data_IF_239288909745
#
_entry.id   IF_239288909745
#
_cell.length_a   1.000
_cell.length_b   1.000
_cell.length_c   1.000
_cell.angle_alpha   90.00
_cell.angle_beta   90.00
_cell.angle_gamma   90.00
#
_symmetry.space_group_name_H-M   'P 1'
#
loop_
_entity.id
_entity.type
_entity.pdbx_description
1 polymer ?
#
# COMPACT_ATOMS: atom_id res chain seq x y z
N UNK A 1 24.41 -24.94 -4.35
CA UNK A 1 23.19 -24.02 -5.01
C UNK A 1 23.44 -22.79 -4.19
N UNK A 2 23.85 -21.58 -5.57
CA UNK A 2 24.42 -20.95 -5.01
C UNK A 2 23.32 -19.99 -4.61
N UNK A 3 23.14 -18.90 -3.57
CA UNK A 3 22.15 -18.13 -2.97
C UNK A 3 22.18 -16.73 -3.97
N UNK A 4 20.91 -16.61 -4.61
CA UNK A 4 20.75 -16.04 -5.78
C UNK A 4 20.36 -14.27 -4.88
N UNK A 5 20.90 -13.71 -5.02
CA UNK A 5 20.37 -12.46 -4.19
C UNK A 5 19.18 -11.55 -4.70
N UNK A 6 18.64 -11.18 -3.42
CA UNK A 6 17.10 -10.76 -3.73
C UNK A 6 17.57 -8.88 -4.08
N UNK A 7 16.28 -8.94 -5.34
CA UNK A 7 16.61 -7.26 -5.78
C UNK A 7 16.39 -6.57 -4.52
N UNK A 8 16.31 -5.06 -4.41
CA UNK A 8 16.16 -4.16 -3.41
C UNK A 8 15.52 -2.80 -3.90
N UNK A 9 14.50 -1.92 -2.88
CA UNK A 9 14.57 -0.77 -3.22
C UNK A 9 15.94 -0.04 -3.06
N UNK A 10 16.11 0.88 -4.42
CA UNK A 10 17.47 1.61 -4.56
C UNK A 10 17.02 3.24 -4.39
N UNK A 11 17.54 3.89 -3.47
CA UNK A 11 17.09 5.28 -3.57
C UNK A 11 18.22 5.96 -4.24
N UNK A 12 17.76 6.75 -5.18
CA UNK A 12 18.45 7.85 -6.17
C UNK A 12 18.51 9.35 -5.74
N UNK A 13 19.40 9.81 -5.37
CA UNK A 13 19.95 11.30 -4.87
C UNK A 13 20.43 11.79 -5.78
N UNK A 14 20.50 11.82 -7.50
CA UNK A 14 20.92 12.91 -8.42
C UNK A 14 19.68 12.31 -9.50
N UNK A 15 19.68 13.80 -10.44
CA UNK A 15 19.04 12.94 -11.86
C UNK A 15 20.43 12.68 -12.60
N UNK A 16 21.44 12.86 -12.48
CA UNK A 16 22.64 12.01 -12.98
C UNK A 16 22.50 10.24 -13.15
N UNK A 17 22.27 10.25 -11.60
CA UNK A 17 22.22 8.72 -11.52
C UNK A 17 20.93 7.94 -11.65
N UNK A 18 19.68 8.89 -11.92
CA UNK A 18 18.93 8.32 -12.43
C UNK A 18 19.04 8.09 -13.89
N UNK A 19 19.46 8.97 -14.60
CA UNK A 19 19.79 8.94 -15.89
C UNK A 19 20.55 7.62 -16.56
N UNK A 20 22.12 7.39 -15.47
CA UNK A 20 22.55 6.84 -16.16
C UNK A 20 22.27 5.26 -15.31
N UNK A 21 21.23 4.77 -14.22
CA UNK A 21 20.72 3.69 -14.29
C UNK A 21 19.96 3.15 -15.36
N UNK A 22 18.97 4.13 -16.13
CA UNK A 22 17.84 4.35 -16.88
C UNK A 22 18.67 3.71 -18.63
N UNK A 23 19.89 4.49 -18.48
CA UNK A 23 20.58 4.25 -19.97
C UNK A 23 20.97 3.00 -19.86
N UNK A 24 21.76 2.28 -18.98
CA UNK A 24 22.20 1.15 -18.31
C UNK A 24 21.51 -0.27 -17.99
N UNK A 25 20.13 0.07 -18.26
CA UNK A 25 18.68 -0.73 -18.42
C UNK A 25 18.98 -1.77 -19.70
N UNK A 26 18.89 -3.01 -19.57
CA UNK A 26 18.00 -3.55 -20.85
C UNK A 26 16.74 -3.16 -20.91
N UNK A 27 16.48 -3.28 -22.46
CA UNK A 27 14.94 -2.61 -22.68
C UNK A 27 14.12 -3.76 -22.53
N UNK A 28 14.36 -4.77 -22.55
CA UNK A 28 13.99 -6.10 -22.02
C UNK A 28 13.50 -6.01 -20.30
N UNK A 29 14.38 -5.24 -19.59
CA UNK A 29 13.87 -4.97 -18.42
C UNK A 29 12.84 -4.12 -17.37
N UNK A 30 12.01 -4.51 -16.73
CA UNK A 30 10.89 -3.44 -16.13
C UNK A 30 11.45 -2.80 -15.15
N UNK A 31 11.19 -1.43 -14.96
CA UNK A 31 11.67 -0.59 -14.73
C UNK A 31 10.26 0.08 -13.39
N UNK A 32 10.21 -0.27 -11.65
CA UNK A 32 9.62 0.20 -11.16
C UNK A 32 10.11 1.70 -10.57
N UNK A 33 9.59 2.70 -10.93
CA UNK A 33 10.18 4.06 -10.37
C UNK A 33 9.14 4.64 -9.14
N UNK A 34 9.48 4.92 -7.73
CA UNK A 34 8.48 5.53 -6.73
C UNK A 34 9.14 6.70 -6.32
N UNK A 35 7.61 7.81 -6.88
CA UNK A 35 8.17 9.23 -6.25
C UNK A 35 7.81 9.11 -4.75
N UNK A 36 8.48 9.98 -4.40
CA UNK A 36 7.69 10.01 -2.52
C UNK A 36 8.69 11.25 -1.78
N UNK A 37 7.97 11.25 -0.52
CA UNK A 37 8.33 12.56 0.07
C UNK A 37 8.64 12.04 1.41
N UNK A 38 9.74 11.76 2.15
CA UNK A 38 10.06 11.63 3.36
C UNK A 38 9.25 11.92 4.76
N UNK A 39 8.86 12.99 4.63
CA UNK A 39 7.97 13.86 5.32
C UNK A 39 6.40 13.49 5.15
N UNK A 40 6.29 12.22 4.44
CA UNK A 40 4.47 12.10 4.13
C UNK A 40 4.68 10.40 4.38
N UNK A 41 3.36 10.09 5.35
CA UNK A 41 3.08 9.49 6.33
C UNK A 41 3.08 8.17 5.44
N UNK A 42 1.74 8.34 4.14
CA UNK A 42 1.20 7.26 3.20
C UNK A 42 2.80 6.47 2.59
N UNK A 43 3.87 7.82 2.10
CA UNK A 43 5.00 6.78 1.49
C UNK A 43 5.75 6.25 2.67
N UNK A 44 5.57 6.17 3.63
CA UNK A 44 6.58 5.06 4.49
C UNK A 44 6.05 3.77 4.63
N UNK A 45 4.74 4.04 4.37
CA UNK A 45 3.86 2.81 4.37
C UNK A 45 4.34 1.98 3.12
N UNK A 46 4.29 2.56 2.18
CA UNK A 46 4.57 2.01 0.43
C UNK A 46 6.29 1.64 0.35
N UNK A 47 6.81 2.65 0.95
CA UNK A 47 8.30 2.15 1.01
C UNK A 47 8.47 0.51 1.68
N UNK A 48 8.08 0.46 2.50
CA UNK A 48 8.10 -1.04 3.37
C UNK A 48 6.86 -2.04 2.45
N UNK A 49 6.48 -1.51 1.53
CA UNK A 49 5.24 -2.17 0.52
C UNK A 49 6.31 -2.74 -0.63
N UNK A 50 7.03 -1.54 -1.08
CA UNK A 50 7.82 -1.74 -2.11
C UNK A 50 9.41 -2.59 -2.22
N UNK A 51 9.98 -2.07 -1.10
CA UNK A 51 11.14 -3.16 0.34
C UNK A 51 11.09 -4.33 -0.18
N UNK A 52 9.45 -4.71 0.33
CA UNK A 52 9.12 -5.87 0.37
C UNK A 52 8.89 -6.64 -0.80
N UNK A 53 8.09 -6.22 -1.83
CA UNK A 53 8.10 -6.46 -3.13
C UNK A 53 9.45 -6.78 -4.04
N UNK A 54 10.09 -5.72 -3.93
CA UNK A 54 11.17 -6.03 -4.41
C UNK A 54 12.26 -7.22 -3.87
N UNK A 55 12.34 -7.28 -2.69
CA UNK A 55 13.04 -8.97 -2.09
C UNK A 55 12.57 -9.84 -2.21
N UNK A 56 11.19 -10.36 -3.16
CA UNK A 56 10.37 -10.91 -3.69
C UNK A 56 10.96 -11.55 -5.28
N UNK A 57 11.70 -10.53 -5.78
CA UNK A 57 12.53 -11.28 -7.22
C UNK A 57 13.88 -10.90 -6.56
N UNK A 58 13.96 -12.45 -7.58
CA UNK A 58 15.85 -12.70 -7.55
C UNK A 58 16.78 -11.52 -8.77
N UNK A 59 17.87 -10.85 -8.14
CA UNK A 59 18.76 -10.18 -8.74
C UNK A 59 19.25 -11.05 -9.95
N UNK A 60 19.07 -10.15 -10.92
CA UNK A 60 19.77 -10.98 -12.32
C UNK A 60 20.72 -10.16 -12.91
N UNK A 61 21.88 -10.95 -14.00
CA UNK A 61 22.97 -10.33 -14.70
C UNK A 61 22.74 -10.29 -15.85
N UNK A 62 22.27 -10.01 -17.24
CA UNK A 62 21.33 -8.41 -16.50
C UNK A 62 20.17 -8.51 -15.96
N UNK A 63 19.70 -7.77 -15.29
CA UNK A 63 18.81 -7.27 -14.47
C UNK A 63 17.33 -7.24 -15.15
N UNK A 64 16.37 -8.06 -14.50
CA UNK A 64 15.17 -8.37 -15.61
C UNK A 64 14.37 -7.31 -15.08
N UNK A 65 14.19 -7.08 -13.38
CA UNK A 65 13.47 -6.09 -12.77
C UNK A 65 13.90 -4.64 -11.95
N UNK A 66 13.97 -3.38 -11.89
CA UNK A 66 14.76 -2.83 -11.21
C UNK A 66 13.67 -1.90 -10.64
N UNK A 67 13.99 -1.63 -8.92
CA UNK A 67 13.08 -0.70 -8.31
C UNK A 67 13.91 0.40 -7.47
N UNK A 68 13.11 1.40 -8.15
CA UNK A 68 13.98 3.19 -7.88
C UNK A 68 12.72 3.82 -6.49
N UNK A 69 13.08 4.10 -6.17
CA UNK A 69 12.88 5.40 -4.87
C UNK A 69 13.55 6.87 -5.22
N UNK A 70 12.46 7.85 -5.43
CA UNK A 70 13.26 8.92 -5.53
C UNK A 70 12.31 9.82 -4.73
N UNK A 71 13.05 10.99 -4.29
CA UNK A 71 12.78 12.03 -3.32
C UNK A 71 11.88 12.80 -4.65
N UNK A 72 10.36 13.16 -4.71
CA UNK A 72 9.77 13.87 -5.33
C UNK A 72 10.01 15.41 -5.66
N UNK A 73 10.70 16.01 -4.52
CA UNK A 73 10.98 17.52 -4.24
C UNK A 73 12.40 17.47 -4.39
N UNK A 74 13.36 16.85 -4.44
CA UNK A 74 14.95 16.77 -4.31
C UNK A 74 14.91 16.43 -5.86
N UNK A 75 14.39 15.83 -6.55
CA UNK A 75 14.42 15.34 -8.15
C UNK A 75 13.01 15.86 -8.84
N UNK A 76 13.04 17.27 -8.56
CA UNK A 76 11.38 17.83 -9.32
C UNK A 76 11.71 18.14 -10.94
N UNK A 77 12.92 18.24 -11.11
CA UNK A 77 13.00 17.81 -13.10
C UNK A 77 12.37 16.41 -13.72
N UNK A 78 12.97 15.49 -12.81
CA UNK A 78 12.45 13.85 -13.33
C UNK A 78 11.19 13.89 -13.05
N UNK A 79 10.52 14.48 -11.93
CA UNK A 79 8.59 14.64 -11.45
C UNK A 79 8.20 14.98 -12.23
N UNK A 80 8.38 16.69 -12.62
CA UNK A 80 7.60 17.14 -13.84
C UNK A 80 7.72 16.03 -14.88
N UNK A 81 8.90 15.69 -15.57
CA UNK A 81 8.75 14.59 -16.43
C UNK A 81 7.89 13.67 -16.76
N UNK A 82 7.56 12.97 -15.46
CA UNK A 82 6.56 12.06 -15.08
C UNK A 82 5.26 12.21 -14.68
N UNK A 83 5.18 13.89 -15.13
CA UNK A 83 3.69 14.27 -14.60
C UNK A 83 3.46 14.25 -12.64
N UNK A 84 4.15 13.99 -12.31
CA UNK A 84 4.05 13.83 -10.43
C UNK A 84 3.36 15.05 -10.00
N UNK A 85 2.09 15.22 -9.40
CA UNK A 85 1.51 15.90 -8.93
C UNK A 85 0.82 15.13 -7.40
N UNK A 86 0.71 14.37 -6.83
CA UNK A 86 0.86 13.64 -5.53
C UNK A 86 1.69 12.26 -5.16
N UNK A 87 2.33 12.16 -3.87
CA UNK A 87 3.32 11.23 -3.68
C UNK A 87 2.18 10.48 -2.62
N UNK A 88 2.35 8.83 -2.30
CA UNK A 88 3.16 8.33 -3.28
C UNK A 88 2.87 7.93 -4.73
N UNK A 89 3.59 8.19 -6.13
CA UNK A 89 3.27 7.71 -7.35
C UNK A 89 4.53 6.65 -6.99
N UNK A 90 3.87 5.60 -8.61
CA UNK A 90 4.68 4.49 -8.71
C UNK A 90 4.68 5.10 -10.39
N UNK A 91 5.31 4.14 -11.03
CA UNK A 91 5.64 4.49 -12.52
C UNK A 91 6.07 3.22 -13.48
N UNK A 92 5.96 2.23 -13.76
CA UNK A 92 6.07 0.94 -13.92
C UNK A 92 6.56 1.44 -15.82
N UNK A 93 7.77 1.40 -16.13
CA UNK A 93 8.39 1.07 -17.47
C UNK A 93 9.10 0.29 -17.83
N UNK A 94 9.27 0.21 -19.47
CA UNK A 94 10.16 -1.05 -19.83
C UNK A 94 10.63 0.27 -21.34
N UNK A 95 11.73 -0.02 -21.27
CA UNK A 95 12.88 0.42 -22.59
C UNK A 95 12.50 2.16 -22.86
N UNK A 96 12.38 2.68 -21.69
CA UNK A 96 12.07 4.27 -21.57
C UNK A 96 10.04 4.70 -22.19
N UNK A 97 9.28 3.50 -22.43
CA UNK A 97 8.35 3.03 -22.20
C UNK A 97 7.30 3.31 -20.80
N UNK A 98 6.60 4.82 -20.79
CA UNK A 98 5.61 4.46 -19.44
C UNK A 98 4.51 3.12 -19.62
N UNK A 99 4.25 2.36 -19.02
CA UNK A 99 3.81 1.31 -19.09
C UNK A 99 2.32 1.45 -18.66
N UNK A 100 2.85 1.84 -16.98
CA UNK A 100 1.25 1.80 -16.22
C UNK A 100 1.53 2.74 -14.79
N UNK A 101 0.94 3.90 -14.76
CA UNK A 101 1.14 4.83 -13.67
C UNK A 101 0.12 4.80 -12.23
N UNK A 102 0.49 4.63 -11.15
CA UNK A 102 -0.50 4.41 -10.18
C UNK A 102 0.30 5.58 -8.75
N UNK A 103 -1.43 6.22 -8.82
CA UNK A 103 -1.13 7.70 -7.78
C UNK A 103 -2.09 7.17 -6.37
N UNK A 104 -0.98 7.12 -5.46
CA UNK A 104 -1.64 7.01 -4.10
C UNK A 104 -0.78 5.75 -3.34
N UNK A 105 -1.69 5.51 -2.56
CA UNK A 105 -0.85 4.49 -1.06
C UNK A 105 -1.83 2.76 -1.43
N UNK A 106 -2.12 2.60 -2.56
CA UNK A 106 -2.85 0.88 -2.97
C UNK A 106 -1.62 -0.02 -3.44
N UNK A 107 -1.21 -0.27 -2.27
CA UNK A 107 -0.26 -1.86 -2.05
C UNK A 107 -0.77 -2.80 -2.97
N UNK A 108 -1.97 -3.33 -3.61
CA UNK A 108 -2.80 -4.39 -3.60
C UNK A 108 -2.68 -3.94 -5.65
N UNK A 109 -2.38 -2.80 -6.04
CA UNK A 109 -2.84 -2.35 -7.31
C UNK A 109 -1.33 -2.64 -7.74
N UNK A 110 -0.24 -1.63 -6.83
CA UNK A 110 0.99 -1.48 -7.07
C UNK A 110 1.26 -3.29 -7.45
N UNK A 111 1.05 -3.95 -6.89
CA UNK A 111 1.73 -5.05 -6.75
C UNK A 111 0.78 -6.18 -8.28
N UNK A 112 -0.23 -5.86 -8.28
CA UNK A 112 -0.36 -6.41 -9.74
C UNK A 112 -0.44 -5.98 -10.88
N UNK A 113 0.43 -4.67 -10.78
CA UNK A 113 0.93 -3.80 -12.13
C UNK A 113 2.25 -4.25 -12.05
N UNK A 114 3.18 -4.60 -10.89
CA UNK A 114 4.70 -5.01 -11.12
C UNK A 114 4.18 -6.20 -12.07
N UNK A 115 3.22 -7.34 -11.39
CA UNK A 115 2.99 -8.74 -11.79
C UNK A 115 3.12 -9.17 -13.50
N UNK A 116 1.85 -8.18 -13.40
CA UNK A 116 1.48 -8.18 -15.18
C UNK A 116 2.98 -7.63 -15.92
N UNK A 117 3.52 -6.92 -15.63
CA UNK A 117 4.21 -6.00 -16.69
C UNK A 117 6.08 -6.78 -16.19
N UNK A 118 5.89 -8.06 -15.74
CA UNK A 118 7.21 -8.53 -15.24
C UNK A 118 6.73 -9.93 -16.16
N UNK A 119 7.54 -9.50 -17.61
CA UNK A 119 7.42 -11.20 -18.19
C UNK A 119 6.70 -10.74 -19.27
N UNK A 120 6.03 -9.77 -19.95
CA UNK A 120 5.22 -9.21 -20.86
C UNK A 120 6.41 -9.04 -22.21
N UNK A 121 7.74 -9.61 -22.12
CA UNK A 121 8.15 -9.57 -23.56
C UNK A 121 7.70 -10.47 -24.56
N UNK A 122 7.11 -10.18 -25.65
CA UNK A 122 7.33 -10.74 -26.29
C UNK A 122 7.22 -12.88 -26.59
N UNK A 123 6.13 -13.34 -26.51
CA UNK A 123 6.40 -14.72 -27.23
C UNK A 123 5.84 -15.73 -26.12
N UNK A 124 4.60 -15.84 -26.99
CA UNK A 124 3.83 -17.34 -26.35
C UNK A 124 3.78 -17.70 -24.88
N UNK A 125 2.41 -18.21 -24.70
CA UNK A 125 1.84 -19.07 -23.71
C UNK A 125 2.95 -20.20 -23.37
N UNK A 126 3.16 -20.43 -21.86
CA UNK A 126 4.30 -21.65 -21.90
C UNK A 126 5.16 -21.03 -20.56
N UNK A 127 4.56 -21.50 -19.22
CA UNK A 127 4.96 -21.79 -18.24
C UNK A 127 6.19 -21.30 -17.54
N UNK A 128 6.31 -19.92 -16.85
CA UNK A 128 7.03 -19.91 -15.59
C UNK A 128 6.87 -19.43 -14.72
N UNK A 129 7.17 -20.22 -13.67
CA UNK A 129 6.51 -20.68 -12.34
C UNK A 129 5.93 -19.54 -11.38
N UNK A 130 4.51 -19.25 -11.74
CA UNK A 130 3.83 -19.08 -10.56
C UNK A 130 4.78 -19.22 -9.07
N UNK A 131 4.60 -18.56 -8.15
CA UNK A 131 5.21 -18.77 -6.60
C UNK A 131 4.18 -19.48 -6.08
N UNK A 132 3.82 -20.64 -5.25
CA UNK A 132 2.72 -21.17 -5.23
C UNK A 132 2.12 -20.27 -4.01
N UNK A 133 0.82 -20.53 -4.58
CA UNK A 133 0.06 -19.40 -3.96
C UNK A 133 -0.11 -19.90 -2.47
N UNK A 134 -0.26 -18.79 -1.72
CA UNK A 134 -0.13 -19.00 -0.07
C UNK A 134 -1.27 -19.81 0.05
N UNK A 135 -1.61 -20.51 0.43
CA UNK A 135 -3.13 -21.40 0.65
C UNK A 135 -3.61 -20.43 1.84
N UNK A 136 -3.73 -18.90 1.92
CA UNK A 136 -5.01 -18.87 2.43
C UNK A 136 -5.95 -20.40 3.06
N UNK A 137 -6.07 -20.58 4.00
CA UNK A 137 -6.90 -21.66 4.29
C UNK A 137 -8.19 -20.94 4.54
N UNK A 138 -9.18 -20.72 3.25
CA UNK A 138 -10.76 -20.04 3.36
C UNK A 138 -10.87 -21.51 3.80
N UNK A 139 -11.50 -21.58 4.85
CA UNK A 139 -12.65 -22.62 5.14
C UNK A 139 -13.65 -22.79 3.78
N UNK A 140 -13.75 -23.79 3.58
CA UNK A 140 -14.20 -24.72 2.10
C UNK A 140 -15.60 -25.15 3.16
N UNK A 141 -16.72 -24.24 2.61
CA UNK A 141 -18.17 -25.82 3.10
C UNK A 141 -18.85 -24.90 3.98
N UNK A 142 -19.75 -23.77 3.69
CA UNK A 142 -20.74 -23.25 4.75
C UNK A 142 -21.75 -22.26 3.65
N UNK A 143 -22.92 -22.81 3.37
CA UNK A 143 -23.87 -22.04 2.64
C UNK A 143 -23.58 -21.05 3.05
N UNK A 144 -23.74 -19.56 2.48
CA UNK A 144 -24.00 -17.88 2.95
C UNK A 144 -25.03 -17.86 3.67
N UNK A 145 -24.97 -18.26 4.89
CA UNK A 145 -25.80 -17.70 6.03
C UNK A 145 -25.80 -16.52 6.35
N UNK A 146 -26.95 -15.44 6.01
CA UNK A 146 -27.15 -14.31 6.10
C UNK A 146 -27.17 -14.00 7.82
N UNK A 147 -25.81 -13.18 7.68
CA UNK A 147 -25.49 -12.67 8.94
C UNK A 147 -26.03 -11.71 9.88
N UNK A 148 -27.65 -11.36 9.47
CA UNK A 148 -28.32 -10.41 10.17
C UNK A 148 -29.14 -10.84 11.46
N UNK A 149 -28.67 -11.88 11.86
CA UNK A 149 -29.31 -12.20 12.67
C UNK A 149 -28.04 -13.33 13.46
N UNK A 150 -27.01 -12.91 13.89
CA UNK A 150 -26.18 -13.75 14.36
C UNK A 150 -25.56 -12.90 15.66
N UNK A 151 -26.07 -13.48 16.99
CA UNK A 151 -25.31 -13.61 18.00
C UNK A 151 -24.44 -14.05 18.52
N UNK A 152 -23.30 -13.70 19.14
CA UNK A 152 -22.29 -14.45 19.69
C UNK A 152 -22.70 -15.55 20.76
N UNK A 153 -22.81 -16.91 20.38
CA UNK A 153 -22.46 -18.08 21.45
C UNK A 153 -21.35 -18.31 22.29
N UNK A 154 -21.53 -19.05 23.25
CA UNK A 154 -20.12 -19.38 24.39
C UNK A 154 -19.21 -20.11 23.43
N UNK A 155 -19.74 -20.69 22.41
CA UNK A 155 -18.87 -22.33 21.74
C UNK A 155 -18.40 -21.20 20.45
N UNK A 156 -18.27 -19.59 20.23
CA UNK A 156 -17.74 -19.52 18.94
C UNK A 156 -15.90 -19.10 19.41
N UNK A 157 -15.26 -19.88 18.08
CA UNK A 157 -13.63 -19.25 18.00
C UNK A 157 -13.06 -17.89 18.34
N UNK A 158 -13.11 -17.50 20.05
CA UNK A 158 -11.98 -16.57 20.06
C UNK A 158 -10.82 -16.37 19.23
N UNK A 159 -11.47 -15.43 18.18
CA UNK A 159 -9.97 -14.77 17.52
C UNK A 159 -9.61 -13.26 18.05
N UNK A 160 -10.32 -12.60 18.86
CA UNK A 160 -9.34 -11.60 19.29
C UNK A 160 -8.33 -11.58 20.54
N UNK A 161 -6.81 -10.85 20.43
CA UNK A 161 -5.99 -11.43 21.19
C UNK A 161 -6.35 -11.00 23.16
N UNK A 162 -6.16 -11.97 23.91
CA UNK A 162 -6.35 -12.18 24.86
C UNK A 162 -5.96 -10.33 25.67
N UNK A 163 -6.19 -9.45 25.84
CA UNK A 163 -5.86 -8.08 26.77
C UNK A 163 -6.66 -8.82 28.18
N UNK A 164 -5.60 -8.88 28.72
CA UNK A 164 -6.22 -9.17 30.13
C UNK A 164 -7.41 -8.21 31.03
N UNK A 165 -8.84 -9.12 30.69
CA UNK A 165 -9.62 -8.58 31.76
C UNK A 165 -9.41 -9.06 33.21
N UNK A 166 -8.77 -8.81 33.64
CA UNK A 166 -8.64 -9.13 35.18
C UNK A 166 -10.03 -8.91 35.65
N UNK A 167 -10.51 -10.22 36.82
CA UNK A 167 -11.94 -10.22 36.85
C UNK A 167 -12.11 -8.75 37.87
N UNK A 168 -12.40 -8.14 36.71
CA UNK A 168 -13.83 -6.58 37.91
C UNK A 168 -14.85 -6.30 37.13
N UNK A 169 -16.12 -6.53 37.88
CA UNK A 169 -17.38 -6.21 38.03
C UNK A 169 -17.48 -5.39 36.25
N UNK A 170 -18.63 -6.27 35.04
CA UNK A 170 -18.91 -5.21 34.43
C UNK A 170 -19.77 -3.99 33.83
N UNK A 171 -19.84 -3.65 35.15
CA UNK A 171 -20.90 -2.18 35.68
C UNK A 171 -19.29 -1.05 35.79
N UNK A 172 -18.65 -1.93 36.66
CA UNK A 172 -17.31 -0.50 36.78
C UNK A 172 -15.86 -0.70 35.88
N UNK A 173 -16.05 -1.03 34.73
CA UNK A 173 -15.03 -1.17 33.83
C UNK A 173 -15.83 -0.44 32.41
N UNK A 174 -17.30 -0.06 32.34
CA UNK A 174 -17.75 0.42 31.83
C UNK A 174 -18.00 1.77 32.22
N UNK A 175 -17.85 2.02 33.39
CA UNK A 175 -18.26 3.46 33.97
C UNK A 175 -16.75 3.86 33.80
N UNK A 176 -15.70 3.08 34.01
CA UNK A 176 -13.98 3.68 34.09
C UNK A 176 -13.70 4.02 32.19
N UNK A 177 -14.03 3.53 31.69
CA UNK A 177 -13.95 3.27 30.26
C UNK A 177 -14.85 4.70 29.27
N UNK A 178 -15.73 5.20 30.33
CA UNK A 178 -16.90 6.50 29.52
C UNK A 178 -16.12 7.37 30.18
N UNK A 179 -15.56 7.17 31.31
CA UNK A 179 -14.70 8.54 32.13
C UNK A 179 -13.80 9.08 31.70
N UNK A 180 -12.76 8.07 31.25
CA UNK A 180 -11.83 8.01 29.90
C UNK A 180 -11.98 8.67 28.53
N UNK A 181 -13.08 8.30 27.97
CA UNK A 181 -13.81 8.50 26.94
C UNK A 181 -14.08 10.13 27.01
N UNK A 182 -14.51 10.79 28.28
CA UNK A 182 -15.14 11.56 28.79
C UNK A 182 -14.09 13.26 28.52
N UNK A 183 -12.86 12.55 29.62
CA UNK A 183 -11.48 13.18 29.09
C UNK A 183 -11.19 13.24 28.33
N UNK A 184 -10.65 12.11 26.97
CA UNK A 184 -9.91 12.69 25.73
C UNK A 184 -10.90 13.44 24.93
N UNK A 185 -12.29 13.17 25.43
CA UNK A 185 -13.37 14.33 23.64
C UNK A 185 -13.12 15.37 24.58
N UNK A 186 -12.86 16.04 25.94
CA UNK A 186 -13.15 17.32 26.57
C UNK A 186 -11.67 18.26 26.65
N UNK A 187 -10.46 16.89 26.29
CA UNK A 187 -8.77 17.24 26.24
C UNK A 187 -8.22 18.76 25.89
N UNK A 188 -9.21 19.08 24.54
CA UNK A 188 -8.84 20.60 23.60
C UNK A 188 -9.93 20.79 23.44
N UNK A 189 -9.96 22.49 23.11
CA UNK A 189 -11.11 23.02 22.47
C UNK A 189 -10.99 22.91 21.27
N UNK A 190 -11.97 22.35 20.49
CA UNK A 190 -12.25 22.10 19.48
C UNK A 190 -12.97 23.26 18.49
N UNK A 191 -12.93 23.80 17.36
CA UNK A 191 -13.38 24.73 16.35
C UNK A 191 -14.18 24.14 15.77
N UNK A 192 -15.72 24.05 15.50
CA UNK A 192 -16.17 22.92 14.35
C UNK A 192 -17.20 24.14 13.20
N UNK A 193 -16.03 24.07 12.04
CA UNK A 193 -17.22 24.97 11.04
C UNK A 193 -17.57 23.54 10.37
N UNK A 194 -19.09 24.07 10.43
CA UNK A 194 -20.23 23.70 10.00
C UNK A 194 -20.83 24.43 8.69
N UNK A 195 -21.26 24.40 7.70
CA UNK A 195 -22.13 24.68 6.34
C UNK A 195 -23.06 24.90 6.91
N UNK A 196 -24.00 26.09 6.95
CA UNK A 196 -24.96 26.31 7.33
C UNK A 196 -25.06 26.47 8.53
N UNK A 197 -26.22 26.60 9.74
CA UNK A 197 -26.71 27.28 11.07
C UNK A 197 -26.72 25.62 11.75
N UNK A 198 -26.82 25.72 13.16
CA UNK A 198 -26.97 24.10 14.12
C UNK A 198 -28.13 23.85 13.80
N UNK A 199 -29.40 25.01 13.64
CA UNK A 199 -30.56 24.36 13.25
C UNK A 199 -30.38 23.95 11.82
N UNK A 200 -29.97 24.37 10.91
CA UNK A 200 -30.18 24.16 9.48
C UNK A 200 -28.96 24.13 8.52
N UNK A 201 -28.40 22.60 8.96
CA UNK A 201 -27.16 22.35 8.17
C UNK A 201 -27.50 21.98 7.11
N UNK A 202 -26.55 22.40 6.42
CA UNK A 202 -26.32 22.57 4.75
C UNK A 202 -25.23 21.64 4.52
N UNK A 203 -25.47 20.52 4.30
CA UNK A 203 -24.41 19.06 3.72
C UNK A 203 -24.24 19.44 2.24
N UNK A 204 -23.03 19.61 1.84
CA UNK A 204 -22.71 20.25 0.16
C UNK A 204 -22.49 19.15 -0.35
N UNK A 205 -22.59 17.79 0.38
CA UNK A 205 -22.02 16.32 -0.40
C UNK A 205 -23.31 15.75 -1.16
N UNK A 206 -24.18 16.06 -0.24
CA UNK A 206 -25.33 14.97 -0.70
C UNK A 206 -26.08 14.67 -1.82
N UNK A 207 -25.53 15.51 -3.35
CA UNK A 207 -26.38 15.29 -4.29
C UNK A 207 -25.65 15.58 -5.66
N UNK A 208 -24.89 14.48 -5.90
CA UNK A 208 -24.38 14.32 -7.63
C UNK A 208 -24.73 12.86 -7.80
N UNK A 209 -26.55 12.85 -8.26
CA UNK A 209 -26.80 11.89 -9.26
C UNK A 209 -26.46 12.46 -10.36
#
# INVERSE_FOLDING_TARGET
MAASNPCTLTEVASDADFANHTNNLPESSTLVIYFHAPWAEPCKQMSTVLSTLASTYTATSPPTISFLALDAEELSDVSEHYDVTQVPYIVIQKAGKVLETISGGDASRVRAAVEKHVGSGSGNAGGAGLPPAQLVNKPEGGNAKNLSSYAPSTNDQTTAPEYSASEANPETSKEELNNRLGELVKAAPVMLFMKGTPSAPQCGFSRQT
#
